data_IF_599547500518
#
_entry.id   IF_599547500518
#
_cell.length_a   1.000
_cell.length_b   1.000
_cell.length_c   1.000
_cell.angle_alpha   90.00
_cell.angle_beta   90.00
_cell.angle_gamma   90.00
#
_symmetry.space_group_name_H-M   'P 1'
#
loop_
_entity.id
_entity.type
_entity.pdbx_description
1 polymer ?
#
# COMPACT_ATOMS: atom_id res chain seq x y z
N UNK A 1 10.64 -11.38 -7.93
CA UNK A 1 10.42 -12.37 -6.15
C UNK A 1 11.25 -11.62 -4.69
N UNK A 2 11.02 -11.89 -3.69
CA UNK A 2 11.48 -11.58 -2.35
C UNK A 2 13.05 -12.20 -2.04
N UNK A 3 13.85 -11.62 -1.96
CA UNK A 3 15.41 -12.45 -1.54
C UNK A 3 15.23 -13.12 -0.49
N UNK A 4 15.81 -13.99 0.08
CA UNK A 4 16.37 -14.84 1.11
C UNK A 4 16.32 -13.83 2.69
N UNK A 5 16.55 -12.94 2.54
CA UNK A 5 17.25 -12.06 3.24
C UNK A 5 15.96 -10.88 3.65
N UNK A 6 15.66 -10.35 2.29
CA UNK A 6 14.30 -9.64 2.65
C UNK A 6 12.86 -10.24 3.14
N UNK A 7 12.77 -11.95 2.77
CA UNK A 7 12.11 -12.87 3.52
C UNK A 7 11.80 -12.70 5.07
N UNK A 8 13.86 -12.95 5.85
CA UNK A 8 14.00 -13.27 7.00
C UNK A 8 13.70 -12.10 7.63
N UNK A 9 13.98 -10.61 7.33
CA UNK A 9 13.77 -9.69 7.61
C UNK A 9 12.69 -9.23 7.86
N UNK A 10 11.25 -9.48 7.15
CA UNK A 10 10.21 -9.46 6.94
C UNK A 10 9.38 -10.14 8.44
N UNK A 11 9.83 -11.83 8.49
CA UNK A 11 9.51 -12.72 9.54
C UNK A 11 10.02 -11.94 10.99
N UNK A 12 11.47 -11.54 11.15
CA UNK A 12 11.55 -10.67 11.87
C UNK A 12 10.96 -10.02 12.67
N UNK A 13 10.54 -8.70 11.71
CA UNK A 13 9.81 -7.22 11.90
C UNK A 13 8.16 -7.66 12.23
N UNK A 14 7.34 -9.23 11.78
CA UNK A 14 6.35 -9.57 12.24
C UNK A 14 6.48 -10.45 13.51
N UNK A 15 7.50 -11.12 13.45
CA UNK A 15 7.90 -11.57 15.33
C UNK A 15 7.74 -10.36 16.31
N UNK A 16 8.53 -9.55 16.11
CA UNK A 16 8.39 -8.03 16.89
C UNK A 16 6.86 -7.63 16.81
N UNK A 17 6.20 -7.32 15.77
CA UNK A 17 5.40 -6.77 15.66
C UNK A 17 4.36 -7.48 16.79
N UNK A 18 4.18 -9.04 16.43
CA UNK A 18 3.72 -10.05 17.62
C UNK A 18 3.66 -9.82 18.90
N UNK A 19 5.16 -9.70 19.26
CA UNK A 19 5.72 -9.45 20.30
C UNK A 19 5.40 -7.78 21.54
N UNK A 20 5.30 -6.88 20.51
CA UNK A 20 4.91 -5.65 20.75
C UNK A 20 3.15 -5.80 21.70
N UNK A 21 1.96 -6.61 21.01
CA UNK A 21 1.04 -6.85 21.19
C UNK A 21 0.91 -8.07 21.93
N UNK A 22 2.30 -8.37 22.48
CA UNK A 22 2.13 -9.47 23.80
C UNK A 22 1.36 -10.54 23.45
N UNK A 23 1.36 -11.39 22.23
CA UNK A 23 1.08 -12.61 21.63
C UNK A 23 1.79 -13.78 21.59
N UNK A 24 1.76 -14.36 21.94
CA UNK A 24 3.06 -15.85 22.11
C UNK A 24 2.94 -16.44 20.75
N UNK A 25 2.46 -16.14 19.80
CA UNK A 25 2.69 -16.44 18.12
C UNK A 25 3.99 -16.37 17.83
N UNK A 26 4.54 -17.40 17.27
CA UNK A 26 5.51 -17.35 16.33
C UNK A 26 5.69 -17.53 14.83
N UNK A 27 6.33 -16.77 13.90
CA UNK A 27 6.60 -17.19 12.28
C UNK A 27 7.34 -18.09 12.01
N UNK A 28 7.87 -19.19 12.38
CA UNK A 28 8.98 -19.48 12.22
C UNK A 28 8.81 -20.81 11.28
N UNK A 29 8.01 -21.38 11.37
CA UNK A 29 7.56 -22.80 10.99
C UNK A 29 6.49 -23.06 9.80
N UNK A 30 5.81 -21.77 10.26
CA UNK A 30 4.48 -22.06 9.71
C UNK A 30 3.94 -21.19 7.69
N UNK A 31 5.57 -20.51 7.38
CA UNK A 31 5.26 -19.73 6.21
C UNK A 31 6.03 -20.89 5.41
N UNK A 32 5.13 -20.50 4.54
CA UNK A 32 5.53 -21.33 2.94
C UNK A 32 6.52 -20.24 2.14
N UNK A 33 7.40 -20.11 2.36
CA UNK A 33 8.57 -19.73 1.47
C UNK A 33 8.91 -20.15 -0.23
N UNK A 34 8.19 -19.80 -0.73
CA UNK A 34 8.47 -20.34 -2.16
C UNK A 34 7.50 -19.25 -3.48
N UNK A 35 8.55 -18.78 -3.75
CA UNK A 35 7.59 -18.16 -5.15
C UNK A 35 6.30 -18.50 -5.74
N UNK A 36 5.21 -18.12 -6.19
CA UNK A 36 3.94 -18.45 -6.81
C UNK A 36 3.86 -19.58 -8.04
N UNK A 37 5.09 -19.61 -8.72
CA UNK A 37 5.18 -20.41 -9.85
C UNK A 37 5.63 -21.54 -9.27
N UNK A 38 5.51 -21.84 -7.85
CA UNK A 38 6.57 -23.16 -6.97
C UNK A 38 5.89 -23.66 -6.00
N UNK A 39 4.92 -23.21 -5.82
CA UNK A 39 4.01 -24.13 -4.71
C UNK A 39 3.23 -25.07 -5.67
N UNK A 40 3.03 -25.87 -4.73
CA UNK A 40 2.59 -27.41 -5.05
C UNK A 40 1.55 -27.70 -4.94
N UNK A 41 0.50 -28.54 -5.27
CA UNK A 41 -0.79 -28.87 -4.52
C UNK A 41 -1.17 -29.27 -3.19
N UNK A 42 0.39 -29.72 -2.21
CA UNK A 42 0.59 -30.16 -0.84
C UNK A 42 0.66 -28.75 -0.15
N UNK A 43 1.16 -28.08 -0.78
CA UNK A 43 1.30 -26.23 -0.20
C UNK A 43 0.50 -25.63 -0.39
N UNK A 44 -0.87 -25.88 -1.23
CA UNK A 44 -2.17 -25.43 -1.67
C UNK A 44 -3.11 -26.42 -0.14
N UNK A 45 -3.02 -27.69 -0.03
CA UNK A 45 -3.43 -28.76 0.57
C UNK A 45 -3.24 -27.69 2.52
N UNK A 46 -2.01 -27.41 2.69
CA UNK A 46 -1.41 -26.71 3.93
C UNK A 46 -2.22 -25.09 4.07
N UNK A 47 -2.20 -24.90 2.86
CA UNK A 47 -3.25 -23.36 3.34
C UNK A 47 -4.39 -23.23 3.45
N UNK A 48 -5.27 -24.46 2.81
CA UNK A 48 -6.24 -24.83 3.12
C UNK A 48 -6.52 -25.17 4.57
N UNK A 49 -5.55 -25.91 4.85
CA UNK A 49 -6.21 -26.62 6.37
C UNK A 49 -5.43 -25.68 7.17
N UNK A 50 -4.73 -24.39 7.15
CA UNK A 50 -4.17 -23.78 7.75
C UNK A 50 -5.10 -23.25 9.24
N UNK A 51 -6.30 -23.33 9.04
CA UNK A 51 -7.80 -22.88 10.24
C UNK A 51 -7.40 -21.72 10.86
N UNK A 52 -7.98 -21.30 11.39
CA UNK A 52 -8.64 -20.21 12.38
C UNK A 52 -7.24 -20.59 13.84
N UNK A 53 -6.07 -19.82 14.31
CA UNK A 53 -5.66 -20.15 15.48
C UNK A 53 -5.77 -18.85 16.46
N UNK A 54 -6.55 -18.88 17.42
CA UNK A 54 -7.12 -17.78 18.00
C UNK A 54 -6.39 -17.72 19.47
N UNK A 55 -5.33 -16.66 19.10
CA UNK A 55 -4.55 -15.63 20.57
C UNK A 55 -5.02 -14.98 21.42
N UNK A 56 -3.88 -14.82 22.57
CA UNK A 56 -4.16 -14.00 23.17
C UNK A 56 -2.93 -12.32 22.52
N UNK A 57 -3.57 -11.20 22.44
CA UNK A 57 -2.97 -10.50 22.29
C UNK A 57 -3.62 -8.78 22.78
N UNK A 58 -2.81 -7.86 23.11
CA UNK A 58 -3.49 -6.35 23.26
C UNK A 58 -3.57 -5.92 22.72
N UNK A 59 -4.56 -5.40 22.03
CA UNK A 59 -5.07 -4.20 20.85
C UNK A 59 -4.11 -3.12 21.13
N UNK A 60 -3.46 -2.71 19.68
CA UNK A 60 -2.58 -1.47 19.80
C UNK A 60 -3.80 -0.66 19.79
N UNK A 61 -3.36 0.58 20.58
CA UNK A 61 -4.61 2.12 20.60
C UNK A 61 -4.04 3.05 19.25
N UNK A 62 -4.02 2.70 18.07
CA UNK A 62 -3.63 3.63 16.98
C UNK A 62 -4.49 5.59 17.65
N UNK A 63 -2.83 5.77 18.07
CA UNK A 63 -3.58 7.72 17.85
C UNK A 63 -2.73 8.07 16.56
N UNK A 64 -4.07 9.90 16.45
CA UNK A 64 -2.98 9.98 15.17
C UNK A 64 -1.82 10.43 15.27
N UNK A 65 -0.63 10.22 15.41
CA UNK A 65 -0.01 10.34 15.35
C UNK A 65 1.09 8.68 15.59
N UNK A 66 -0.02 7.98 15.35
CA UNK A 66 0.92 6.48 14.51
C UNK A 66 0.39 5.45 13.68
N UNK A 67 -0.71 6.96 12.94
CA UNK A 67 -1.33 6.60 11.87
C UNK A 67 -0.68 7.01 10.87
N UNK A 68 -0.85 6.42 9.27
CA UNK A 68 -0.24 6.93 8.05
C UNK A 68 -0.77 8.52 7.78
N UNK A 69 0.33 9.57 7.70
CA UNK A 69 -0.65 10.17 6.80
C UNK A 69 -0.89 10.35 5.29
N UNK A 70 -1.91 11.29 5.55
CA UNK A 70 -2.77 11.52 4.21
C UNK A 70 -3.06 12.85 4.04
N UNK A 71 -2.53 12.77 2.20
CA UNK A 71 -3.00 13.99 1.54
C UNK A 71 -4.17 14.26 0.75
N UNK A 72 -4.68 15.09 0.74
CA UNK A 72 -6.04 14.97 0.08
C UNK A 72 -5.63 16.05 -1.06
N UNK A 73 -5.71 15.99 -2.56
CA UNK A 73 -5.90 16.84 -3.82
C UNK A 73 -7.23 16.83 -4.58
N UNK A 74 -8.36 18.28 -3.89
CA UNK A 74 -9.46 17.90 -4.50
C UNK A 74 -9.51 18.47 -5.90
N UNK A 75 -8.92 19.79 -6.19
CA UNK A 75 -9.06 20.44 -7.39
C UNK A 75 -8.07 20.15 -7.88
N UNK A 76 -8.03 19.68 -9.03
CA UNK A 76 -7.33 19.21 -10.30
C UNK A 76 -7.17 20.96 -11.59
N UNK A 77 -5.87 21.14 -11.53
CA UNK A 77 -5.58 22.00 -12.34
C UNK A 77 -4.82 21.57 -13.64
N UNK A 78 -4.68 20.21 -13.67
CA UNK A 78 -3.75 19.99 -14.85
C UNK A 78 -4.76 18.51 -15.40
N UNK A 79 -4.31 18.23 -16.74
CA UNK A 79 -5.18 16.98 -17.40
C UNK A 79 -4.60 15.85 -16.54
N UNK A 80 -5.43 14.49 -17.01
CA UNK A 80 -4.91 13.42 -16.21
C UNK A 80 -3.78 13.23 -16.35
N UNK A 81 -3.02 12.81 -17.88
CA UNK A 81 -2.32 12.22 -18.17
C UNK A 81 -0.81 13.23 -17.25
N UNK A 82 -0.49 14.47 -17.18
CA UNK A 82 0.19 15.07 -16.35
C UNK A 82 0.30 14.66 -14.72
N UNK A 83 -1.15 14.11 -14.19
CA UNK A 83 -1.09 13.78 -13.13
C UNK A 83 -0.42 12.25 -12.97
N UNK A 84 -0.80 11.67 -13.80
CA UNK A 84 -0.13 10.26 -14.07
C UNK A 84 1.13 10.55 -13.68
N UNK A 85 1.92 11.39 -14.26
CA UNK A 85 3.29 11.37 -14.54
C UNK A 85 3.70 11.67 -13.68
N UNK A 86 2.76 12.98 -12.81
CA UNK A 86 3.24 13.33 -11.57
C UNK A 86 3.17 12.52 -10.49
N UNK A 87 2.33 11.36 -10.41
CA UNK A 87 2.42 10.24 -9.40
C UNK A 87 3.70 9.31 -9.67
N UNK A 88 4.53 9.01 -10.66
CA UNK A 88 5.39 8.39 -10.91
C UNK A 88 6.73 9.67 -10.27
N UNK A 89 6.93 10.26 -10.58
CA UNK A 89 7.22 11.15 -9.39
C UNK A 89 7.63 11.52 -8.38
N UNK A 90 6.27 11.71 -7.69
CA UNK A 90 6.23 11.00 -6.28
C UNK A 90 7.06 10.39 -5.84
N UNK A 91 6.85 8.89 -6.25
CA UNK A 91 7.27 8.03 -5.95
C UNK A 91 8.87 7.66 -5.62
N UNK A 92 9.49 8.96 -6.75
CA UNK A 92 10.74 8.85 -6.94
C UNK A 92 11.43 10.16 -6.17
N UNK A 93 10.31 10.70 -5.70
CA UNK A 93 11.30 12.00 -5.12
C UNK A 93 10.91 11.84 -3.35
N UNK A 94 12.38 11.49 -2.83
CA UNK A 94 12.40 11.43 -1.26
C UNK A 94 11.67 12.43 -0.94
N UNK A 95 11.96 13.70 -1.51
CA UNK A 95 11.07 14.84 -0.32
C UNK A 95 9.98 15.13 -0.34
N UNK A 96 8.74 14.41 -0.63
CA UNK A 96 7.48 14.02 -1.09
C UNK A 96 7.36 13.32 0.40
N UNK A 97 8.69 12.64 0.89
CA UNK A 97 8.44 11.74 2.17
C UNK A 97 8.41 10.47 1.69
N UNK A 98 7.66 9.46 2.59
CA UNK A 98 7.81 7.55 1.92
C UNK A 98 6.17 7.64 1.63
N UNK A 99 6.23 7.18 0.57
CA UNK A 99 4.60 7.40 0.04
C UNK A 99 4.42 5.83 -0.49
N UNK A 100 3.60 5.33 -0.21
CA UNK A 100 3.02 3.71 -0.07
C UNK A 100 2.05 3.58 -1.62
N UNK A 101 1.07 4.69 -1.17
CA UNK A 101 -0.34 4.52 -2.37
C UNK A 101 -0.67 5.80 -2.56
N UNK A 102 -0.87 6.36 -3.96
CA UNK A 102 -1.67 7.01 -4.12
C UNK A 102 -3.08 6.51 -5.17
N UNK A 103 -4.35 6.69 -4.59
CA UNK A 103 -5.53 6.32 -5.19
C UNK A 103 -6.09 7.97 -5.61
N UNK A 104 -6.86 7.41 -7.06
CA UNK A 104 -7.84 8.86 -6.96
C UNK A 104 -8.52 8.56 -8.18
N UNK A 105 -9.61 9.40 -7.89
CA UNK A 105 -10.97 9.47 -9.02
C UNK A 105 -10.97 10.73 -10.08
N UNK A 106 -10.83 10.73 -11.48
CA UNK A 106 -10.90 11.66 -11.92
C UNK A 106 -11.53 11.58 -13.24
N UNK A 107 -12.03 12.82 -13.89
CA UNK A 107 -12.98 12.98 -15.18
C UNK A 107 -12.09 13.15 -16.28
N UNK A 108 -12.10 12.47 -17.21
CA UNK A 108 -11.12 12.66 -18.59
C UNK A 108 -11.85 13.44 -19.33
N UNK A 109 -11.23 14.76 -19.97
CA UNK A 109 -11.81 15.45 -21.53
C UNK A 109 -12.43 14.94 -22.26
N UNK A 110 -13.07 13.66 -22.46
CA UNK A 110 -14.45 13.25 -22.78
C UNK A 110 -15.42 13.27 -22.08
N UNK A 111 -15.21 13.26 -20.93
CA UNK A 111 -16.47 13.42 -19.77
C UNK A 111 -16.26 11.72 -18.41
N UNK A 112 -15.66 10.67 -19.39
CA UNK A 112 -15.50 9.68 -18.74
C UNK A 112 -14.84 10.00 -17.62
N UNK A 113 -15.10 8.72 -16.83
CA UNK A 113 -14.78 8.57 -15.33
C UNK A 113 -13.58 7.60 -15.36
N UNK A 114 -12.40 8.07 -14.50
CA UNK A 114 -11.58 6.75 -14.39
C UNK A 114 -11.48 6.59 -12.65
N UNK A 115 -10.85 5.48 -12.22
CA UNK A 115 -10.15 5.61 -10.90
C UNK A 115 -8.83 5.19 -11.30
N UNK A 116 -7.64 5.55 -10.57
CA UNK A 116 -6.48 5.20 -10.25
C UNK A 116 -5.89 4.68 -9.02
N UNK A 117 -5.00 3.64 -9.33
CA UNK A 117 -4.45 3.32 -8.21
C UNK A 117 -3.06 3.10 -8.54
N UNK A 118 -2.13 3.56 -7.71
CA UNK A 118 -0.49 3.63 -7.85
C UNK A 118 0.12 3.41 -6.76
N UNK A 119 0.78 2.38 -6.89
CA UNK A 119 2.21 2.47 -5.83
C UNK A 119 3.72 2.49 -6.78
N UNK A 120 4.52 2.23 -5.89
CA UNK A 120 5.82 2.32 -6.03
C UNK A 120 6.04 1.56 -7.75
N UNK A 121 5.71 0.03 -8.07
CA UNK A 121 5.18 -0.81 -8.54
C UNK A 121 4.67 -0.80 -9.80
N UNK A 122 3.73 -0.37 -9.27
CA UNK A 122 2.47 -0.04 -10.57
C UNK A 122 1.21 0.89 -10.50
N UNK A 123 1.14 1.02 -11.19
CA UNK A 123 -0.11 2.22 -11.89
C UNK A 123 -1.20 1.68 -12.35
N UNK A 124 -2.14 1.35 -11.53
CA UNK A 124 -3.39 1.20 -12.73
C UNK A 124 -4.66 2.14 -12.79
N UNK A 125 -5.53 1.97 -14.35
CA UNK A 125 -6.24 2.84 -14.19
C UNK A 125 -7.37 2.23 -15.11
N UNK A 126 -8.89 2.32 -14.80
CA UNK A 126 -9.88 1.51 -14.96
C UNK A 126 -11.07 2.35 -15.32
N UNK A 127 -11.96 2.53 -15.81
CA UNK A 127 -13.07 3.34 -15.84
C UNK A 127 -14.28 3.17 -15.12
N UNK A 128 -15.27 4.32 -14.24
CA UNK A 128 -15.99 3.78 -13.52
C UNK A 128 -17.05 4.94 -13.94
N UNK A 129 -18.43 4.21 -13.29
CA UNK A 129 -19.47 4.81 -13.72
C UNK A 129 -19.87 6.82 -13.71
N UNK A 130 -18.98 7.36 -12.51
CA UNK A 130 -19.22 8.53 -11.49
C UNK A 130 -18.30 7.92 -10.99
N UNK A 131 -17.65 9.57 -10.23
CA UNK A 131 -16.83 9.56 -9.09
C UNK A 131 -17.27 11.56 -8.82
N UNK A 132 -16.12 11.76 -8.05
CA UNK A 132 -15.79 12.95 -7.50
C UNK A 132 -14.44 13.10 -7.87
N UNK A 133 -14.18 14.41 -8.48
CA UNK A 133 -12.90 14.71 -8.31
C UNK A 133 -11.79 14.18 -6.98
N UNK A 134 -11.07 13.99 -6.65
CA UNK A 134 -10.14 13.34 -5.00
C UNK A 134 -8.60 12.72 -6.01
N UNK A 135 -7.51 13.39 -5.52
CA UNK A 135 -6.30 11.90 -4.73
C UNK A 135 -5.90 11.88 -4.07
N UNK A 136 -5.80 11.11 -3.44
CA UNK A 136 -5.40 10.84 -2.02
C UNK A 136 -4.58 10.00 -2.07
N UNK A 137 -2.90 10.55 -1.61
CA UNK A 137 -1.85 10.17 -1.02
C UNK A 137 -1.46 9.49 0.66
N UNK A 138 -1.15 8.35 0.21
CA UNK A 138 -0.81 7.75 1.83
C UNK A 138 0.43 7.24 1.78
N UNK A 139 1.36 7.59 3.40
CA UNK A 139 2.75 7.35 3.10
C UNK A 139 2.74 7.99 4.65
N UNK A 140 4.48 7.78 4.85
CA UNK A 140 4.79 8.30 6.52
C UNK A 140 5.80 9.67 5.87
N UNK A 141 5.40 10.64 6.71
CA UNK A 141 6.12 12.06 7.25
C UNK A 141 5.76 12.67 5.47
N UNK A 142 4.65 12.71 5.45
CA UNK A 142 4.40 13.33 3.89
C UNK A 142 4.78 14.78 3.92
N UNK A 143 5.15 15.34 2.70
CA UNK A 143 5.42 16.66 2.58
C UNK A 143 4.53 17.58 1.56
N UNK A 144 3.50 17.75 2.10
CA UNK A 144 2.39 18.28 1.00
C UNK A 144 2.76 19.17 -0.12
N UNK A 145 3.30 20.21 0.57
CA UNK A 145 3.75 21.25 -0.71
C UNK A 145 4.66 20.48 -1.67
N UNK A 146 6.04 19.50 -1.19
CA UNK A 146 6.52 18.93 -2.58
C UNK A 146 5.45 18.26 -3.20
N UNK A 147 4.83 17.00 -2.44
CA UNK A 147 3.59 16.39 -3.49
C UNK A 147 2.49 17.41 -4.49
N UNK A 148 2.17 18.93 -4.22
CA UNK A 148 1.11 19.06 -4.83
C UNK A 148 2.02 19.75 -6.27
N UNK A 149 3.15 19.99 -5.89
CA UNK A 149 4.08 20.16 -6.92
C UNK A 149 4.01 19.97 -8.44
N UNK A 150 3.52 18.31 -8.44
CA UNK A 150 3.78 17.46 -9.14
C UNK A 150 1.98 17.23 -9.54
N UNK A 151 1.22 17.91 -8.81
CA UNK A 151 -0.22 17.39 -8.85
C UNK A 151 -1.29 18.34 -9.43
N UNK A 152 -1.04 19.57 -9.13
CA UNK A 152 -1.50 20.71 -9.28
C UNK A 152 -0.72 21.76 -10.37
#
# INVERSE_FOLDING_TARGET
>A
EATKEEIKATVTHLNRALEKVRCGRRLDQEIIRKGSLALTDEDFAKLQQCGYVQENYQKMDFTEENSFDTVYVMERQMPVEKILAGMKKIFADPSCGAVFRIKGFMQEENGSWIEVNATRHELKKQPIKEGQEILIVIGEGLQEAAIRKYLS
#
